data_IF_477569537122
#
_entry.id   IF_477569537122
#
_cell.length_a   1.000
_cell.length_b   1.000
_cell.length_c   1.000
_cell.angle_alpha   90.00
_cell.angle_beta   90.00
_cell.angle_gamma   90.00
#
_symmetry.space_group_name_H-M   'P 1'
#
loop_
_entity.id
_entity.type
_entity.pdbx_description
1 polymer ?
#
# COMPACT_ATOMS: atom_id res chain seq x y z
N UNK A 1 10.41 -20.24 -16.18
CA UNK A 1 9.01 -19.95 -16.51
C UNK A 1 8.99 -18.39 -15.73
N UNK A 2 8.28 -17.45 -16.47
CA UNK A 2 8.29 -16.15 -15.49
C UNK A 2 7.16 -16.40 -14.31
N UNK A 3 7.67 -15.81 -12.96
CA UNK A 3 6.93 -15.79 -11.97
C UNK A 3 5.99 -14.75 -12.27
N UNK A 4 4.32 -15.03 -11.95
CA UNK A 4 3.46 -14.04 -12.44
C UNK A 4 3.68 -12.97 -11.00
N UNK A 5 3.50 -11.92 -11.66
CA UNK A 5 3.37 -10.53 -10.72
C UNK A 5 1.90 -10.59 -10.08
N UNK A 6 2.52 -9.80 -9.03
CA UNK A 6 1.35 -9.78 -8.10
C UNK A 6 0.95 -8.06 -8.72
N UNK A 7 -0.40 -8.18 -8.48
CA UNK A 7 -0.82 -7.46 -8.90
C UNK A 7 -1.80 -5.67 -7.47
N UNK A 8 -1.55 -4.80 -7.71
CA UNK A 8 -2.10 -4.05 -6.28
C UNK A 8 -2.95 -3.00 -7.28
N UNK A 9 -4.07 -2.78 -7.03
CA UNK A 9 -4.93 -1.50 -7.59
C UNK A 9 -4.54 -0.43 -6.76
N UNK A 10 -3.78 0.65 -6.93
CA UNK A 10 -3.40 1.38 -6.37
C UNK A 10 -4.82 2.65 -6.10
N UNK A 11 -5.03 2.94 -4.76
CA UNK A 11 -6.04 3.75 -4.24
C UNK A 11 -7.38 3.20 -4.76
N UNK A 12 -7.72 2.09 -5.45
CA UNK A 12 -8.80 1.95 -5.59
C UNK A 12 -9.82 1.27 -4.51
N UNK A 13 -9.47 0.82 -3.37
CA UNK A 13 -9.73 1.17 -2.00
C UNK A 13 -9.94 2.69 -1.32
N UNK A 14 -9.60 3.28 -1.97
CA UNK A 14 -10.30 4.71 -1.58
C UNK A 14 -11.77 5.63 -1.17
N UNK A 15 -12.04 4.47 -2.17
CA UNK A 15 -13.81 4.94 -2.70
C UNK A 15 -14.89 3.10 -2.50
N UNK A 16 -16.01 3.09 -2.29
CA UNK A 16 -16.42 1.80 -2.38
C UNK A 16 -16.49 1.32 -3.53
N UNK A 17 -16.58 1.92 -4.69
CA UNK A 17 -17.16 1.88 -5.85
C UNK A 17 -16.00 1.60 -6.58
N UNK A 18 -15.31 1.98 -6.62
CA UNK A 18 -13.59 1.93 -6.56
C UNK A 18 -12.75 0.12 -6.19
N UNK A 19 -13.23 0.21 -4.83
CA UNK A 19 -13.04 -1.12 -4.02
C UNK A 19 -13.89 -2.07 -4.95
N UNK A 20 -15.13 -2.42 -5.09
CA UNK A 20 -15.76 -3.19 -5.69
C UNK A 20 -15.35 -3.84 -7.14
N UNK A 21 -15.09 -2.75 -7.86
CA UNK A 21 -14.83 -3.03 -9.36
C UNK A 21 -13.25 -3.63 -9.34
N UNK A 22 -12.59 -3.33 -8.40
CA UNK A 22 -10.82 -4.18 -8.79
C UNK A 22 -11.13 -5.11 -7.95
N UNK A 23 -11.75 -5.28 -6.93
CA UNK A 23 -12.07 -7.03 -6.06
C UNK A 23 -12.98 -7.82 -7.19
N UNK A 24 -14.11 -7.36 -8.24
CA UNK A 24 -14.34 -7.86 -9.33
C UNK A 24 -13.41 -7.92 -10.54
N UNK A 25 -12.35 -7.42 -11.03
CA UNK A 25 -11.64 -7.65 -11.61
C UNK A 25 -10.83 -8.49 -11.42
N UNK A 26 -10.81 -9.05 -10.15
CA UNK A 26 -9.50 -10.25 -9.67
C UNK A 26 -8.21 -9.53 -9.24
N UNK A 27 -7.61 -8.75 -9.29
CA UNK A 27 -6.49 -8.24 -8.82
C UNK A 27 -6.39 -9.01 -7.25
N UNK A 28 -4.60 -9.25 -7.03
CA UNK A 28 -4.06 -9.49 -6.41
C UNK A 28 -4.62 -8.85 -4.71
N UNK A 29 -4.25 -7.86 -5.05
CA UNK A 29 -4.56 -6.67 -3.73
C UNK A 29 -5.42 -5.24 -4.48
N UNK A 30 -5.99 -5.19 -3.78
CA UNK A 30 -6.60 -3.64 -3.52
C UNK A 30 -6.33 -2.58 -2.32
N UNK A 31 -5.44 -1.52 -2.41
CA UNK A 31 -4.53 -0.37 -1.42
C UNK A 31 -5.68 0.85 -1.34
N UNK A 32 -5.91 0.61 -0.37
CA UNK A 32 -6.63 2.01 0.61
C UNK A 32 -5.50 3.00 1.49
N UNK A 33 -5.58 4.35 1.12
CA UNK A 33 -4.83 5.34 1.86
C UNK A 33 -5.94 5.52 3.40
N UNK A 34 -4.94 5.19 4.75
CA UNK A 34 -5.56 5.40 5.69
C UNK A 34 -4.54 6.34 6.49
N UNK A 35 -5.97 7.72 6.73
CA UNK A 35 -5.57 8.68 7.46
C UNK A 35 -6.05 8.54 8.73
N UNK A 36 -5.61 9.27 9.98
CA UNK A 36 -5.99 9.99 11.45
C UNK A 36 -6.31 11.49 11.60
N UNK A 37 -7.92 11.42 11.52
CA UNK A 37 -7.85 13.04 11.80
C UNK A 37 -9.02 12.96 12.42
N UNK A 38 -9.19 14.03 13.81
CA UNK A 38 -9.88 14.27 14.77
C UNK A 38 -10.75 12.68 15.31
N UNK A 39 -9.60 11.76 15.61
CA UNK A 39 -10.57 10.88 16.53
C UNK A 39 -11.15 9.21 15.32
N UNK A 40 -11.29 9.91 14.17
CA UNK A 40 -11.36 8.73 13.44
C UNK A 40 -10.49 8.69 12.09
N UNK A 41 -10.62 7.51 11.78
CA UNK A 41 -10.04 6.93 10.71
C UNK A 41 -10.55 6.87 9.51
N UNK A 42 -9.87 8.02 8.23
CA UNK A 42 -10.49 7.86 7.35
C UNK A 42 -9.44 7.78 5.82
N UNK A 43 -10.77 7.18 5.16
CA UNK A 43 -9.60 6.73 3.24
C UNK A 43 -10.18 7.74 2.43
N UNK A 44 -8.53 8.21 2.32
CA UNK A 44 -8.24 8.97 1.08
C UNK A 44 -7.08 9.52 1.09
N UNK A 45 -6.84 9.97 0.02
CA UNK A 45 -5.28 10.64 -0.29
C UNK A 45 -5.23 11.78 -0.33
N UNK A 46 -5.96 12.82 -0.40
CA UNK A 46 -5.67 14.09 -0.20
C UNK A 46 -5.40 14.07 1.73
N UNK A 47 -4.62 15.06 1.21
CA UNK A 47 -3.62 15.88 2.96
C UNK A 47 -4.93 16.75 3.72
N UNK A 48 -5.05 16.88 4.88
CA UNK A 48 -5.82 18.06 5.59
C UNK A 48 -5.29 19.26 5.80
N UNK A 49 -5.85 20.16 4.95
CA UNK A 49 -5.70 21.81 5.37
C UNK A 49 -6.90 22.16 6.21
N UNK A 50 -6.43 22.56 7.42
CA UNK A 50 -7.47 22.77 8.50
C UNK A 50 -8.46 21.68 8.87
N UNK A 51 -9.51 22.38 8.85
CA UNK A 51 -11.05 21.50 8.67
C UNK A 51 -11.69 21.35 7.61
N UNK A 52 -11.75 22.77 7.02
CA UNK A 52 -12.71 22.42 6.16
C UNK A 52 -12.18 22.28 4.28
N UNK A 53 -10.87 21.92 4.35
CA UNK A 53 -10.25 21.38 3.13
C UNK A 53 -9.26 20.23 3.06
N UNK A 54 -8.87 19.83 2.14
CA UNK A 54 -8.03 18.76 1.39
C UNK A 54 -7.22 19.27 0.44
N UNK A 55 -6.11 18.76 0.88
CA UNK A 55 -4.74 19.05 -0.40
C UNK A 55 -4.41 18.13 -0.83
N UNK A 56 -3.97 17.92 -2.60
CA UNK A 56 -2.87 16.84 -2.97
C UNK A 56 -2.53 18.05 -4.44
N UNK A 57 -1.36 17.93 -4.45
CA UNK A 57 -0.47 18.33 -5.38
C UNK A 57 -0.81 19.67 -6.08
N UNK A 58 -0.69 20.94 -5.50
CA UNK A 58 -1.73 22.30 -5.34
C UNK A 58 -2.69 22.35 -5.88
N UNK A 59 -3.81 21.32 -5.79
CA UNK A 59 -4.81 21.35 -6.24
C UNK A 59 -6.08 21.76 -4.41
N UNK A 60 -6.74 22.49 -3.91
CA UNK A 60 -7.56 22.55 -3.00
C UNK A 60 -8.73 22.02 -2.72
N UNK A 61 -9.18 20.91 -2.45
CA UNK A 61 -10.80 20.85 -2.38
C UNK A 61 -11.40 21.02 -1.32
N UNK A 62 -13.12 21.59 -1.04
CA UNK A 62 -13.88 21.48 -0.04
C UNK A 62 -14.22 20.10 0.41
N UNK A 63 -13.88 19.81 1.80
CA UNK A 63 -14.05 18.85 2.33
C UNK A 63 -15.44 18.36 2.27
N UNK A 64 -15.55 17.10 1.91
CA UNK A 64 -17.22 16.44 2.03
C UNK A 64 -17.17 15.26 2.93
N UNK A 65 -17.97 14.57 3.06
CA UNK A 65 -17.74 13.38 3.96
C UNK A 65 -16.74 12.30 3.37
N UNK A 66 -15.91 12.24 4.33
CA UNK A 66 -15.28 10.75 3.61
C UNK A 66 -14.83 9.39 4.62
N UNK A 67 -15.11 8.75 3.59
CA UNK A 67 -15.38 7.20 3.84
C UNK A 67 -14.32 6.64 5.25
N UNK A 68 -15.13 5.99 6.09
CA UNK A 68 -14.17 5.45 7.05
C UNK A 68 -13.49 4.30 6.82
N UNK A 69 -12.45 3.79 7.92
CA UNK A 69 -12.42 2.52 7.29
C UNK A 69 -13.46 1.23 7.89
N UNK A 70 -14.54 1.72 8.97
CA UNK A 70 -15.25 0.81 9.51
C UNK A 70 -15.99 0.61 7.85
N UNK A 71 -16.64 1.99 7.53
CA UNK A 71 -17.09 1.69 6.10
C UNK A 71 -16.64 0.69 5.12
N UNK A 72 -15.07 0.63 4.81
CA UNK A 72 -14.27 -0.01 3.73
C UNK A 72 -14.43 -1.55 4.34
N UNK A 73 -14.02 -1.80 5.44
CA UNK A 73 -14.10 -3.12 5.96
C UNK A 73 -15.52 -4.07 5.99
N UNK A 74 -16.68 -3.18 6.61
CA UNK A 74 -18.06 -3.55 5.80
C UNK A 74 -18.08 -3.81 4.53
N UNK A 75 -17.69 -3.01 3.48
CA UNK A 75 -17.32 -3.23 1.72
C UNK A 75 -16.72 -4.29 1.98
N UNK A 76 -15.71 -4.45 2.35
CA UNK A 76 -14.94 -5.67 1.64
C UNK A 76 -15.37 -6.90 2.60
N UNK A 77 -16.45 -6.87 3.55
CA UNK A 77 -16.86 -8.16 3.96
C UNK A 77 -15.78 -9.43 3.86
N UNK A 78 -14.97 -9.02 4.61
CA UNK A 78 -13.43 -10.41 4.81
C UNK A 78 -12.76 -10.55 3.96
N UNK A 79 -12.96 -10.09 2.40
CA UNK A 79 -11.87 -10.22 1.92
C UNK A 79 -10.50 -10.21 1.73
N UNK A 80 -9.51 -11.16 1.72
CA UNK A 80 -8.59 -10.83 2.28
C UNK A 80 -7.41 -9.82 1.46
N UNK A 81 -7.97 -9.85 0.19
CA UNK A 81 -7.37 -9.07 -0.38
C UNK A 81 -7.20 -7.29 -0.20
N UNK A 82 -7.32 -6.80 0.75
CA UNK A 82 -7.18 -5.45 1.47
C UNK A 82 -6.00 -5.04 1.50
N UNK A 83 -5.17 -3.94 1.16
CA UNK A 83 -4.26 -3.45 1.58
C UNK A 83 -4.41 -1.83 2.37
N UNK A 84 -3.95 -1.71 3.41
CA UNK A 84 -3.86 -0.46 4.28
C UNK A 84 -2.64 0.32 3.68
N UNK A 85 -1.96 1.51 3.35
CA UNK A 85 -1.20 2.28 3.08
C UNK A 85 -1.72 3.27 4.64
N UNK A 86 -1.09 3.41 5.53
CA UNK A 86 -0.82 4.55 6.75
C UNK A 86 -0.13 5.32 6.18
N UNK A 87 -0.84 6.33 6.33
CA UNK A 87 -0.44 7.58 5.69
C UNK A 87 -0.54 9.21 7.31
N UNK A 88 0.89 9.55 7.24
CA UNK A 88 0.85 10.68 8.00
C UNK A 88 2.07 10.12 9.59
N UNK A 89 1.97 10.91 10.32
CA UNK A 89 2.67 10.83 11.22
C UNK A 89 1.89 10.64 12.62
N UNK A 90 0.76 10.69 12.82
CA UNK A 90 -0.11 10.53 13.88
C UNK A 90 -0.11 9.38 14.96
N UNK A 91 -0.11 9.50 16.07
CA UNK A 91 1.11 8.78 16.96
C UNK A 91 -0.20 7.63 17.08
N UNK A 92 -1.05 7.34 17.42
CA UNK A 92 -2.45 6.36 17.81
C UNK A 92 -2.82 6.37 16.12
N UNK A 93 -2.50 6.47 15.13
CA UNK A 93 -2.69 5.80 13.79
C UNK A 93 -2.73 4.37 13.69
N UNK A 94 -1.71 4.03 13.85
CA UNK A 94 -1.47 2.83 13.83
C UNK A 94 -2.18 1.75 14.65
N UNK A 95 -2.39 2.07 16.25
CA UNK A 95 -2.43 1.24 17.71
C UNK A 95 -4.01 1.35 16.84
N UNK A 96 -5.06 2.22 16.61
CA UNK A 96 -6.36 2.64 15.91
C UNK A 96 -6.75 1.52 14.89
N UNK A 97 -5.90 1.29 13.92
CA UNK A 97 -5.63 0.30 13.16
C UNK A 97 -5.89 -0.83 13.14
N UNK A 98 -4.80 -1.76 14.06
CA UNK A 98 -4.67 -2.86 14.45
C UNK A 98 -5.94 -3.23 15.58
N UNK A 99 -6.84 -2.24 16.07
CA UNK A 99 -7.48 -2.23 16.85
C UNK A 99 -8.68 -2.61 15.91
N UNK A 100 -8.69 -2.28 15.02
CA UNK A 100 -10.18 -1.99 14.12
C UNK A 100 -9.81 -3.27 13.04
N UNK A 101 -8.72 -3.85 12.65
CA UNK A 101 -8.78 -5.09 12.16
C UNK A 101 -7.93 -6.10 12.44
N UNK A 102 -8.51 -6.46 14.22
CA UNK A 102 -8.78 -7.61 14.88
C UNK A 102 -8.90 -8.96 14.35
N UNK A 103 -7.85 -9.85 14.28
CA UNK A 103 -8.53 -10.98 13.67
C UNK A 103 -8.45 -10.96 12.32
N UNK A 104 -8.24 -10.11 11.19
CA UNK A 104 -8.90 -10.04 9.89
C UNK A 104 -7.57 -10.10 8.79
N UNK A 105 -7.51 -10.83 8.26
CA UNK A 105 -6.52 -10.78 7.36
C UNK A 105 -6.24 -9.77 6.21
N UNK A 106 -5.01 -8.92 6.66
CA UNK A 106 -4.71 -7.87 6.01
C UNK A 106 -3.20 -7.79 5.57
N UNK A 107 -2.75 -6.83 4.48
CA UNK A 107 -1.65 -6.44 3.88
C UNK A 107 -1.97 -5.04 4.42
N UNK A 108 -0.56 -4.22 5.76
CA UNK A 108 -0.41 -2.99 6.13
C UNK A 108 0.91 -2.33 5.38
N UNK A 109 1.26 -1.49 4.53
CA UNK A 109 2.24 -0.56 4.48
C UNK A 109 2.35 0.59 5.06
N UNK A 110 3.65 1.15 4.93
CA UNK A 110 3.69 2.42 5.60
C UNK A 110 5.21 2.88 5.21
N UNK A 111 5.27 4.31 4.72
CA UNK A 111 6.76 4.46 4.81
C UNK A 111 7.30 4.91 6.40
N UNK A 112 5.98 5.25 7.36
CA UNK A 112 6.49 5.47 8.53
C UNK A 112 6.68 4.38 9.35
N UNK A 113 7.51 3.39 9.42
CA UNK A 113 7.95 1.81 10.00
C UNK A 113 7.91 1.92 10.93
N UNK A 114 8.06 2.90 12.35
CA UNK A 114 8.10 2.56 13.45
C UNK A 114 6.30 2.45 14.37
N UNK A 115 4.96 2.27 12.81
CA UNK A 115 3.66 2.05 13.23
C UNK A 115 3.85 0.42 13.13
N UNK A 116 4.77 -0.05 12.48
CA UNK A 116 4.58 -1.38 11.95
C UNK A 116 4.29 -2.46 13.14
N UNK A 117 5.43 -2.23 13.78
CA UNK A 117 5.57 -3.10 15.43
C UNK A 117 3.84 -3.39 16.42
N UNK A 118 3.00 -1.98 16.26
CA UNK A 118 1.32 -2.15 16.59
C UNK A 118 0.46 -3.12 16.36
N UNK A 119 1.02 -3.90 14.89
CA UNK A 119 0.32 -5.08 14.68
C UNK A 119 1.51 -6.42 14.24
N UNK A 120 2.48 -6.26 14.99
CA UNK A 120 3.41 -7.12 14.67
C UNK A 120 2.39 -8.68 15.53
N UNK A 121 2.14 -8.28 16.44
CA UNK A 121 1.80 -9.37 17.10
C UNK A 121 0.41 -10.08 16.96
N UNK A 122 -0.42 -9.51 15.62
CA UNK A 122 -1.74 -10.02 14.53
C UNK A 122 -0.82 -11.14 13.72
N UNK A 123 -1.41 -12.76 13.80
CA UNK A 123 -0.99 -13.53 12.71
C UNK A 123 -1.10 -13.27 11.20
N UNK A 124 -2.45 -12.86 11.44
CA UNK A 124 -3.05 -12.60 10.04
C UNK A 124 -2.61 -11.19 9.50
N UNK A 125 -1.82 -10.52 9.60
CA UNK A 125 -1.29 -9.23 9.44
C UNK A 125 0.23 -9.42 8.21
N UNK A 126 0.01 -9.10 7.26
CA UNK A 126 1.30 -9.16 6.64
C UNK A 126 1.50 -8.15 6.17
N UNK A 127 3.18 -7.40 7.18
CA UNK A 127 3.69 -6.57 7.09
C UNK A 127 4.38 -5.95 6.12
N UNK A 128 4.04 -4.74 5.33
CA UNK A 128 5.32 -4.24 4.34
C UNK A 128 5.76 -2.93 4.43
N UNK A 129 7.05 -3.04 4.06
CA UNK A 129 7.57 -1.79 4.00
C UNK A 129 8.55 -1.18 3.01
N UNK A 130 7.76 0.18 3.13
CA UNK A 130 7.22 1.28 2.23
C UNK A 130 8.78 2.14 1.81
N UNK A 131 9.11 2.49 0.81
CA UNK A 131 10.14 3.58 0.44
C UNK A 131 10.46 4.15 -0.80
N UNK A 132 9.70 5.35 -0.40
CA UNK A 132 9.53 6.55 -1.67
C UNK A 132 10.91 7.17 -2.07
N UNK A 133 12.04 7.33 -1.26
CA UNK A 133 13.31 8.52 -1.00
C UNK A 133 14.48 7.00 -1.36
N UNK A 134 15.47 7.72 -1.75
CA UNK A 134 16.77 6.80 -1.79
C UNK A 134 17.46 7.01 -0.04
N UNK A 135 16.87 7.96 1.00
CA UNK A 135 17.26 7.84 2.20
C UNK A 135 16.08 6.81 2.77
N UNK A 136 14.73 6.45 2.70
CA UNK A 136 14.52 5.73 3.00
C UNK A 136 14.58 4.21 2.35
N UNK A 137 15.18 3.86 1.36
CA UNK A 137 15.81 3.21 0.27
C UNK A 137 17.13 2.46 1.19
N UNK A 138 17.90 3.21 1.68
CA UNK A 138 19.18 3.11 2.64
C UNK A 138 18.75 2.76 3.70
N UNK A 139 17.92 3.25 4.56
CA UNK A 139 17.10 2.75 5.94
C UNK A 139 16.82 1.11 5.78
N UNK A 140 15.72 0.78 4.57
CA UNK A 140 15.46 -0.02 4.37
C UNK A 140 16.28 -1.33 4.49
N UNK A 141 17.07 -1.17 3.31
CA UNK A 141 18.61 -1.96 3.53
C UNK A 141 19.08 -2.34 4.38
N UNK A 142 19.52 -1.20 5.21
CA UNK A 142 20.04 -1.66 6.83
C UNK A 142 19.01 -2.44 7.71
N UNK A 143 17.84 -2.32 7.41
CA UNK A 143 16.61 -3.42 8.14
C UNK A 143 17.05 -4.53 8.07
N UNK A 144 16.54 -5.07 6.54
CA UNK A 144 16.81 -6.35 6.21
C UNK A 144 18.04 -6.87 6.30
N UNK A 145 18.88 -6.61 6.58
CA UNK A 145 20.14 -7.21 7.13
C UNK A 145 20.09 -7.62 8.35
N UNK A 146 18.60 -7.47 9.28
CA UNK A 146 18.79 -7.39 10.67
C UNK A 146 17.57 -8.71 10.59
N UNK A 147 16.74 -9.22 9.98
CA UNK A 147 15.67 -10.04 9.74
C UNK A 147 15.26 -10.15 8.21
N UNK A 148 14.40 -11.34 8.04
CA UNK A 148 13.67 -11.17 6.67
C UNK A 148 12.61 -10.76 6.90
N UNK A 149 11.79 -9.67 6.12
CA UNK A 149 10.60 -9.39 6.05
C UNK A 149 8.85 -9.99 5.64
N UNK A 150 7.75 -9.80 5.51
CA UNK A 150 7.24 -10.09 4.08
C UNK A 150 7.03 -9.50 3.14
N UNK A 151 7.29 -8.04 3.22
CA UNK A 151 7.03 -7.42 2.01
C UNK A 151 8.03 -6.33 2.04
N UNK A 152 8.16 -5.79 0.88
CA UNK A 152 8.80 -4.27 1.00
C UNK A 152 8.15 -3.73 -0.67
N UNK A 153 8.04 -2.63 -0.61
CA UNK A 153 7.16 -1.66 -1.60
C UNK A 153 7.85 -0.40 -1.75
N UNK A 154 8.45 -0.46 -3.01
CA UNK A 154 10.03 0.55 -3.34
C UNK A 154 9.52 1.35 -4.60
N UNK A 155 9.52 2.94 -4.78
CA UNK A 155 9.30 3.71 -5.73
C UNK A 155 10.08 3.24 -6.71
N UNK A 156 9.62 2.81 -8.13
CA UNK A 156 10.43 2.46 -9.50
C UNK A 156 11.73 3.11 -9.66
N UNK A 157 11.72 4.13 -9.57
CA UNK A 157 12.68 5.29 -10.11
C UNK A 157 13.73 4.99 -8.92
N UNK A 158 13.75 4.00 -7.61
CA UNK A 158 14.57 3.86 -7.31
C UNK A 158 15.37 2.55 -7.45
N UNK A 159 14.77 1.83 -7.62
CA UNK A 159 15.29 -0.07 -8.01
C UNK A 159 16.18 -0.06 -9.41
N UNK A 160 17.24 -0.49 -9.15
CA UNK A 160 17.78 -1.42 -10.43
C UNK A 160 17.79 -3.26 -10.15
N UNK A 161 17.83 -3.81 -11.11
CA UNK A 161 17.66 -5.51 -10.87
C UNK A 161 19.06 -5.74 -9.91
N UNK A 162 20.11 -5.70 -9.90
CA UNK A 162 20.79 -6.08 -8.49
C UNK A 162 20.16 -5.50 -7.28
N UNK A 163 19.98 -4.24 -6.92
CA UNK A 163 18.79 -4.13 -6.21
C UNK A 163 17.85 -4.52 -5.87
N UNK A 164 17.10 -5.21 -6.63
CA UNK A 164 15.52 -5.81 -6.75
C UNK A 164 16.41 -7.70 -6.19
N UNK A 165 17.63 -8.13 -6.54
CA UNK A 165 18.06 -9.25 -6.62
C UNK A 165 18.63 -9.25 -4.72
N UNK A 166 18.75 -7.90 -4.09
CA UNK A 166 19.26 -8.09 -3.08
C UNK A 166 17.75 -8.06 -2.28
N UNK A 167 16.81 -7.17 -2.23
CA UNK A 167 15.87 -6.92 -1.76
C UNK A 167 15.02 -8.64 -1.81
N UNK A 168 15.13 -9.50 -2.71
CA UNK A 168 14.14 -10.32 -2.91
C UNK A 168 15.07 -11.52 -1.74
N UNK A 169 16.28 -11.64 -1.75
CA UNK A 169 17.17 -12.37 -0.44
C UNK A 169 16.35 -12.41 1.05
N UNK A 170 15.36 -10.93 1.45
CA UNK A 170 15.17 -11.12 2.67
C UNK A 170 13.57 -10.43 2.62
N UNK A 171 13.38 -10.59 1.50
CA UNK A 171 11.51 -9.97 1.28
C UNK A 171 10.71 -11.15 0.42
N UNK A 172 9.96 -11.47 0.35
CA UNK A 172 8.78 -12.36 0.00
C UNK A 172 7.94 -11.91 -0.91
N UNK A 173 8.08 -10.74 -0.78
CA UNK A 173 7.29 -9.65 -1.84
C UNK A 173 7.94 -8.50 -2.31
N UNK A 174 8.73 -7.87 -3.03
CA UNK A 174 9.27 -7.04 -3.54
C UNK A 174 8.06 -6.27 -4.64
N UNK A 175 7.16 -5.41 -3.84
CA UNK A 175 6.43 -4.46 -4.68
C UNK A 175 6.57 -2.99 -5.34
N UNK A 176 6.55 -2.67 -6.59
CA UNK A 176 6.90 -1.21 -7.07
C UNK A 176 5.76 -0.35 -7.53
N UNK A 177 5.98 1.08 -7.50
CA UNK A 177 5.28 1.88 -7.65
C UNK A 177 5.96 3.29 -8.16
N UNK A 178 5.00 4.17 -9.19
CA UNK A 178 3.93 3.69 -9.84
C UNK A 178 4.05 2.92 -11.11
N UNK A 179 3.61 2.12 -11.61
CA UNK A 179 3.04 1.19 -12.90
C UNK A 179 2.03 1.63 -13.50
N UNK A 180 2.34 2.31 -14.16
CA UNK A 180 0.92 3.20 -14.75
C UNK A 180 0.39 3.17 -16.17
N UNK A 181 1.37 2.86 -16.88
CA UNK A 181 1.86 2.77 -18.50
C UNK A 181 2.60 1.20 -18.46
N UNK A 182 2.67 0.79 -20.35
CA UNK A 182 3.49 -0.43 -20.44
C UNK A 182 4.74 -0.41 -20.38
N UNK A 183 5.23 1.22 -20.86
CA UNK A 183 6.90 1.32 -20.37
C UNK A 183 6.90 0.91 -18.79
N UNK A 184 6.14 1.22 -17.94
CA UNK A 184 7.10 1.29 -16.78
C UNK A 184 6.75 0.00 -16.23
N UNK A 185 5.71 -1.17 -17.18
CA UNK A 185 5.62 -2.46 -16.71
C UNK A 185 6.34 -3.43 -17.11
N UNK A 186 7.09 -2.90 -18.67
CA UNK A 186 8.46 -3.80 -18.91
C UNK A 186 9.66 -2.91 -18.24
N UNK A 187 9.61 -2.19 -17.43
CA UNK A 187 10.75 -2.19 -16.36
C UNK A 187 11.04 -3.00 -15.13
N UNK A 188 9.53 -2.90 -15.36
CA UNK A 188 8.94 -3.66 -13.75
C UNK A 188 9.80 -5.08 -13.94
N UNK A 189 9.18 -5.50 -15.38
CA UNK A 189 9.78 -6.99 -15.66
C UNK A 189 11.50 -7.19 -15.76
N UNK A 190 11.22 -6.28 -16.44
CA UNK A 190 12.92 -6.28 -16.86
C UNK A 190 14.00 -6.57 -15.14
N UNK A 191 13.56 -4.99 -14.09
CA UNK A 191 13.89 -5.35 -12.73
C UNK A 191 13.74 -6.62 -11.78
N UNK A 192 12.82 -7.20 -12.61
CA UNK A 192 12.77 -9.03 -11.47
C UNK A 192 11.74 -8.48 -10.55
N UNK A 193 10.65 -7.52 -10.03
CA UNK A 193 10.43 -7.62 -8.67
C UNK A 193 9.07 -8.95 -8.66
N UNK A 194 8.42 -9.09 -7.92
CA UNK A 194 7.56 -9.66 -7.39
C UNK A 194 6.16 -9.22 -7.83
N UNK A 195 6.08 -7.72 -7.77
CA UNK A 195 4.49 -7.30 -7.88
C UNK A 195 4.49 -5.77 -8.17
N UNK A 196 3.22 -5.05 -9.20
CA UNK A 196 3.42 -4.10 -9.50
C UNK A 196 1.89 -3.44 -8.46
N UNK A 197 1.85 -1.83 -8.42
CA UNK A 197 1.08 -1.49 -8.12
C UNK A 197 0.52 0.08 -9.06
N UNK A 198 -0.43 -0.25 -9.07
CA UNK A 198 -0.88 0.46 -10.31
C UNK A 198 -2.08 1.10 -10.28
N UNK A 199 -2.63 2.40 -10.90
CA UNK A 199 -4.16 3.06 -10.79
C UNK A 199 -4.55 2.45 -12.22
N UNK A 200 -4.15 2.54 -13.18
CA UNK A 200 -4.69 1.84 -14.12
C UNK A 200 -5.03 0.37 -14.20
N UNK A 201 -6.31 0.16 -13.76
CA UNK A 201 -6.89 -1.30 -13.37
C UNK A 201 -6.95 -2.24 -14.59
N UNK A 202 -7.30 -1.34 -15.96
CA UNK A 202 -7.36 -2.41 -17.41
C UNK A 202 -5.84 -2.80 -17.56
N UNK A 203 -4.65 -1.68 -17.45
CA UNK A 203 -3.61 -2.91 -16.83
C UNK A 203 -3.30 -3.97 -16.17
N UNK A 204 -3.79 -4.10 -14.83
CA UNK A 204 -3.50 -5.51 -14.11
C UNK A 204 -4.19 -6.54 -14.49
N UNK A 205 -5.42 -6.06 -15.21
CA UNK A 205 -6.40 -7.50 -15.84
C UNK A 205 -5.94 -8.05 -16.88
N UNK A 206 -5.05 -7.25 -17.39
CA UNK A 206 -4.34 -7.76 -18.67
C UNK A 206 -3.18 -8.35 -18.70
N UNK A 207 -2.56 -8.44 -17.33
CA UNK A 207 -1.27 -8.94 -17.44
C UNK A 207 -1.12 -10.58 -17.67
N UNK A 208 -0.40 -11.50 -18.52
CA UNK A 208 -0.32 -12.74 -19.33
C UNK A 208 0.27 -13.54 -18.13
#
# INVERSE_FOLDING_TARGET
MSERLVTVAHRAGNDLAGLREALDAGVDLVEADVHGYRGRLEIRHHKTLGPWFLWEQGELVRRTPVPSLADLLAAVGGDPRLMLDLKGIHPYLAGRVAAAVRGTPITVCTQHWWMLPKLADQPEAKLVYSAGSRRGLSRLRRRLKVSPVHGVCVHLRLLTPALVTELRRRADLVLTWPVDDATALDEAHRLGVTGIISKNLPLLTNLP
#
